data_IF_021349821675
#
_entry.id   IF_021349821675
#
_cell.length_a   1.000
_cell.length_b   1.000
_cell.length_c   1.000
_cell.angle_alpha   90.00
_cell.angle_beta   90.00
_cell.angle_gamma   90.00
#
_symmetry.space_group_name_H-M   'P 1'
#
loop_
_entity.id
_entity.type
_entity.pdbx_description
1 polymer ?
#
# COMPACT_ATOMS: atom_id res chain seq x y z
N UNK A 1 -16.48 -14.64 -17.43
CA UNK A 1 -17.42 -15.81 -17.26
C UNK A 1 -17.30 -15.93 -15.88
N UNK A 2 -18.49 -16.03 -15.47
CA UNK A 2 -18.47 -16.16 -13.71
C UNK A 2 -19.09 -18.03 -13.78
N UNK A 3 -18.55 -18.57 -13.03
CA UNK A 3 -18.83 -19.58 -12.00
C UNK A 3 -19.43 -19.79 -10.92
N UNK A 4 -20.21 -20.01 -10.43
CA UNK A 4 -20.55 -19.52 -9.28
C UNK A 4 -20.83 -21.04 -8.44
N UNK A 5 -20.19 -21.34 -6.83
CA UNK A 5 -20.03 -22.37 -6.13
C UNK A 5 -20.88 -21.78 -5.03
N UNK A 6 -21.32 -22.57 -4.11
CA UNK A 6 -22.43 -22.70 -2.93
C UNK A 6 -21.98 -22.37 -1.28
N UNK A 7 -20.70 -21.93 -1.71
CA UNK A 7 -20.56 -21.05 -0.10
C UNK A 7 -20.39 -19.36 -0.95
N UNK A 8 -21.55 -19.02 0.73
CA UNK A 8 -21.67 -17.01 0.19
C UNK A 8 -20.57 -16.10 -0.29
N UNK A 9 -19.55 -16.34 -0.77
CA UNK A 9 -18.36 -15.48 -0.79
C UNK A 9 -18.80 -14.60 -2.41
N UNK A 10 -19.42 -13.25 -2.73
CA UNK A 10 -19.19 -12.63 -3.46
C UNK A 10 -17.57 -12.01 -4.34
N UNK A 11 -17.87 -13.10 -5.37
CA UNK A 11 -16.41 -12.25 -5.47
C UNK A 11 -16.51 -10.90 -6.55
N UNK A 12 -16.59 -10.13 -5.90
CA UNK A 12 -16.87 -8.84 -6.98
C UNK A 12 -14.77 -7.81 -6.69
N UNK A 13 -13.97 -8.80 -7.10
CA UNK A 13 -12.58 -7.83 -7.09
C UNK A 13 -12.90 -7.72 -8.50
N UNK A 14 -13.08 -6.43 -8.36
CA UNK A 14 -13.07 -5.51 -9.65
C UNK A 14 -11.78 -4.83 -10.10
N UNK A 15 -11.41 -4.77 -11.11
CA UNK A 15 -10.09 -4.52 -11.74
C UNK A 15 -10.15 -2.72 -11.67
N UNK A 16 -10.58 -1.74 -10.28
CA UNK A 16 -10.43 -0.96 -10.25
C UNK A 16 -9.52 -0.72 -8.76
N UNK A 17 -9.68 -1.57 -8.00
CA UNK A 17 -8.82 -1.62 -6.66
C UNK A 17 -7.13 -1.84 -6.80
N UNK A 18 -7.02 -2.62 -7.98
CA UNK A 18 -5.02 -2.76 -7.89
C UNK A 18 -4.31 -1.18 -8.90
N UNK A 19 -5.20 -0.36 -9.11
CA UNK A 19 -4.65 1.36 -9.60
C UNK A 19 -4.95 1.95 -8.76
N UNK A 20 -4.26 3.02 -7.82
CA UNK A 20 -3.99 4.38 -7.63
C UNK A 20 -4.16 5.17 -8.66
N UNK A 21 -5.23 6.16 -8.64
CA UNK A 21 -5.30 7.00 -9.17
C UNK A 21 -4.29 8.20 -9.02
N UNK A 22 -3.13 8.31 -8.91
CA UNK A 22 -2.34 9.49 -8.86
C UNK A 22 -2.58 10.85 -9.72
N UNK A 23 -1.45 11.74 -9.11
CA UNK A 23 -1.47 13.12 -10.06
C UNK A 23 -0.56 12.64 -11.68
N UNK A 24 -0.16 11.89 -11.13
CA UNK A 24 0.97 10.99 -12.50
C UNK A 24 0.07 10.17 -13.14
N UNK A 25 -0.88 9.50 -13.55
CA UNK A 25 -1.88 8.74 -13.98
C UNK A 25 -1.57 7.43 -12.78
N UNK A 26 -2.64 6.57 -13.23
CA UNK A 26 -2.97 5.16 -12.44
C UNK A 26 -1.65 4.52 -12.61
N UNK A 27 -1.53 4.48 -11.30
CA UNK A 27 -0.15 3.61 -10.82
C UNK A 27 -0.40 2.36 -10.70
N UNK A 28 0.04 1.54 -10.79
CA UNK A 28 -0.38 -0.25 -10.40
C UNK A 28 0.29 -0.31 -8.76
N UNK A 29 -0.53 -0.82 -7.76
CA UNK A 29 -0.25 -1.82 -6.84
C UNK A 29 0.32 -2.29 -6.38
N UNK A 30 0.25 -3.33 -7.41
CA UNK A 30 1.46 -4.83 -7.07
C UNK A 30 2.71 -4.23 -7.19
N UNK A 31 2.99 -3.86 -8.43
CA UNK A 31 4.42 -3.65 -8.16
C UNK A 31 5.18 -3.08 -6.77
N UNK A 32 4.57 -2.29 -6.06
CA UNK A 32 4.36 -1.90 -4.96
C UNK A 32 5.07 -3.10 -4.00
N UNK A 33 3.68 -3.28 -3.58
CA UNK A 33 3.89 -4.94 -2.96
C UNK A 33 4.87 -5.69 -2.82
N UNK A 34 5.43 -5.90 -4.10
CA UNK A 34 6.19 -7.13 -4.62
C UNK A 34 7.38 -6.51 -4.46
N UNK A 35 7.95 -5.36 -4.77
CA UNK A 35 9.23 -4.60 -4.35
C UNK A 35 9.52 -4.41 -2.58
N UNK A 36 8.18 -4.45 -1.71
CA UNK A 36 7.72 -4.18 -0.15
C UNK A 36 8.28 -5.90 0.34
N UNK A 37 7.76 -6.76 -0.42
CA UNK A 37 8.35 -8.43 -0.10
C UNK A 37 9.05 -8.98 -0.20
N UNK A 38 10.44 -8.12 -1.29
CA UNK A 38 11.62 -8.10 -1.34
C UNK A 38 12.61 -8.33 0.07
N UNK A 39 12.16 -7.23 1.00
CA UNK A 39 12.35 -7.14 2.68
C UNK A 39 12.17 -7.81 3.81
N UNK A 40 12.58 -8.54 4.13
CA UNK A 40 12.79 -9.83 5.00
C UNK A 40 11.78 -9.61 6.18
N UNK A 41 12.48 -8.28 6.46
CA UNK A 41 11.77 -7.90 7.67
C UNK A 41 10.33 -7.62 7.51
N UNK A 42 9.22 -7.73 6.14
CA UNK A 42 8.03 -7.21 6.14
C UNK A 42 6.94 -8.66 5.80
N UNK A 43 6.46 -8.37 7.41
CA UNK A 43 5.43 -9.71 6.94
C UNK A 43 4.29 -9.49 6.01
N UNK A 44 3.37 -8.39 5.96
CA UNK A 44 2.66 -8.34 5.33
C UNK A 44 2.58 -6.71 4.48
N UNK A 45 2.25 -6.76 3.16
CA UNK A 45 2.48 -5.41 2.50
C UNK A 45 1.14 -4.65 1.40
N UNK A 46 0.42 -4.22 1.75
CA UNK A 46 -0.82 -3.13 1.10
C UNK A 46 -0.61 -2.11 0.85
N UNK A 47 -0.30 -1.70 -0.96
CA UNK A 47 -0.59 -0.24 -1.60
C UNK A 47 -1.79 -0.22 -2.08
N UNK A 48 -2.50 1.12 -1.72
CA UNK A 48 -3.94 1.75 -2.35
C UNK A 48 -3.48 3.18 -2.73
N UNK A 49 -4.37 3.67 -2.98
CA UNK A 49 -4.92 5.07 -3.41
C UNK A 49 -5.71 5.83 -2.14
N UNK A 50 -5.18 6.96 -1.74
CA UNK A 50 -5.36 7.75 -0.40
C UNK A 50 -6.11 8.56 -0.99
N UNK A 51 -7.22 9.46 -0.87
CA UNK A 51 -7.68 10.46 -1.48
C UNK A 51 -7.29 11.73 -0.57
N UNK A 52 -6.44 12.48 -1.44
CA UNK A 52 -5.72 13.56 -1.00
C UNK A 52 -6.74 15.05 -0.71
N UNK A 53 -6.33 15.78 0.09
CA UNK A 53 -7.80 16.91 0.87
C UNK A 53 -7.92 17.78 -0.32
N UNK A 54 -9.34 18.08 -0.47
CA UNK A 54 -10.13 18.98 -1.05
C UNK A 54 -9.91 18.95 -2.66
N UNK A 55 -8.73 18.14 -3.55
CA UNK A 55 -8.79 18.27 -4.85
C UNK A 55 -8.64 17.21 -5.93
N UNK A 56 -9.23 16.08 -4.81
CA UNK A 56 -9.44 14.94 -5.78
C UNK A 56 -8.47 14.38 -6.30
N UNK A 57 -7.14 14.12 -5.74
CA UNK A 57 -5.68 13.55 -6.16
C UNK A 57 -5.43 12.61 -5.54
N UNK A 58 -5.21 11.57 -5.47
CA UNK A 58 -4.91 10.13 -4.18
C UNK A 58 -3.66 10.42 -4.33
N UNK A 59 -3.42 10.22 -3.26
CA UNK A 59 -1.86 9.82 -3.23
C UNK A 59 -1.41 8.04 -3.11
N UNK A 60 -0.55 7.64 -3.43
CA UNK A 60 -0.27 6.54 -2.99
C UNK A 60 0.27 6.13 -1.97
N UNK A 61 -0.23 5.72 -1.41
CA UNK A 61 0.41 5.30 0.36
C UNK A 61 0.59 3.20 0.50
N UNK A 62 1.17 3.15 1.30
CA UNK A 62 1.75 1.53 1.38
C UNK A 62 1.23 1.48 3.30
N UNK A 63 0.91 0.44 3.58
CA UNK A 63 0.73 -0.28 4.70
C UNK A 63 1.42 -1.62 5.00
N UNK A 64 1.97 -1.47 5.66
CA UNK A 64 3.35 -2.35 5.97
C UNK A 64 3.08 -3.31 7.43
N UNK A 65 3.25 -4.46 7.60
CA UNK A 65 3.45 -5.15 8.96
C UNK A 65 4.69 -5.48 9.17
N UNK A 66 5.44 -5.42 10.41
CA UNK A 66 7.13 -5.40 10.29
C UNK A 66 7.09 -5.60 11.89
N UNK A 67 7.78 -6.77 12.29
CA UNK A 67 8.06 -7.14 13.60
C UNK A 67 9.27 -5.91 14.30
N UNK A 68 9.97 -5.80 13.79
CA UNK A 68 11.33 -4.65 13.29
C UNK A 68 10.73 -3.44 12.76
N UNK A 69 11.31 -2.21 13.28
CA UNK A 69 11.61 -0.83 12.79
C UNK A 69 12.00 -1.03 11.09
N UNK A 70 11.11 0.19 10.48
CA UNK A 70 11.82 0.06 8.64
C UNK A 70 12.46 0.53 8.50
N UNK A 71 14.08 0.90 7.89
CA UNK A 71 15.14 1.36 7.83
C UNK A 71 14.49 1.76 6.21
N UNK A 72 14.36 3.10 6.83
CA UNK A 72 14.24 4.25 5.56
C UNK A 72 14.91 3.84 4.10
N UNK A 73 16.17 3.61 4.39
CA UNK A 73 17.49 3.64 3.31
C UNK A 73 17.30 2.31 2.15
N UNK A 74 17.01 0.56 3.15
CA UNK A 74 16.50 -0.31 2.65
C UNK A 74 14.91 -0.06 2.20
N UNK A 75 13.99 0.34 2.50
CA UNK A 75 12.31 0.82 1.93
C UNK A 75 13.14 1.86 0.53
N UNK A 76 13.65 2.70 0.60
CA UNK A 76 14.45 3.02 -0.36
C UNK A 76 15.27 2.34 -1.03
N UNK A 77 15.82 1.58 -1.31
CA UNK A 77 16.16 0.40 -2.21
C UNK A 77 15.70 -0.13 -2.74
N UNK A 78 14.76 -0.55 -2.40
CA UNK A 78 13.77 -2.14 -2.75
C UNK A 78 12.99 -1.18 -4.09
N UNK A 79 11.99 -0.40 -3.27
CA UNK A 79 11.65 0.43 -3.96
C UNK A 79 12.17 1.30 -5.36
N UNK A 80 13.54 1.45 -5.21
CA UNK A 80 13.91 2.28 -6.36
C UNK A 80 14.83 1.19 -7.52
N UNK A 81 14.39 -0.24 -7.18
CA UNK A 81 14.88 -1.15 -8.32
C UNK A 81 13.49 -1.77 -9.11
N UNK A 82 12.63 -1.03 -8.61
CA UNK A 82 11.15 -2.09 -9.30
C UNK A 82 10.17 -1.13 -10.12
N UNK A 83 10.74 0.06 -9.36
CA UNK A 83 9.53 1.68 -9.61
C UNK A 83 10.27 2.80 -10.09
N UNK A 84 9.72 3.30 -10.86
CA UNK A 84 10.04 4.75 -11.24
C UNK A 84 9.50 5.90 -9.83
N UNK A 85 9.93 6.76 -10.00
CA UNK A 85 10.16 7.78 -8.74
C UNK A 85 8.63 8.30 -8.86
N UNK A 86 7.33 8.09 -9.89
CA UNK A 86 6.13 8.35 -9.84
C UNK A 86 5.19 7.55 -9.61
N UNK A 87 6.30 6.39 -9.25
CA UNK A 87 4.87 5.46 -8.64
C UNK A 87 5.70 4.73 -7.56
N UNK A 88 5.97 5.31 -6.93
CA UNK A 88 6.67 5.13 -5.68
C UNK A 88 5.52 5.46 -4.32
N UNK A 89 5.26 5.05 -3.33
CA UNK A 89 3.98 5.39 -2.37
C UNK A 89 4.89 6.81 -1.65
N UNK A 90 4.08 7.52 -1.87
CA UNK A 90 4.47 8.97 -1.39
C UNK A 90 4.68 8.74 0.61
N UNK A 91 3.99 7.59 1.25
CA UNK A 91 3.49 7.29 2.71
C UNK A 91 3.67 5.86 2.56
N UNK A 92 4.57 5.26 3.53
CA UNK A 92 4.24 4.15 3.85
C UNK A 92 4.53 4.19 5.25
N UNK A 93 3.78 3.17 6.23
CA UNK A 93 3.51 3.04 7.53
C UNK A 93 3.52 1.68 7.97
N UNK A 94 4.37 1.83 9.21
CA UNK A 94 4.10 0.65 9.80
C UNK A 94 3.17 0.35 10.91
N UNK A 95 2.17 -0.69 10.48
CA UNK A 95 1.26 -1.17 11.34
C UNK A 95 1.12 -2.50 11.90
N UNK A 96 0.75 -2.53 13.34
CA UNK A 96 0.49 -3.57 13.71
C UNK A 96 0.03 -4.92 13.42
N UNK A 97 -1.29 -4.67 12.72
CA UNK A 97 -1.79 -5.68 11.80
C UNK A 97 -2.70 -5.22 10.28
N UNK A 98 -2.58 -5.48 9.49
CA UNK A 98 -3.43 -5.24 8.16
C UNK A 98 -4.42 -5.76 8.49
N UNK A 99 -5.73 -5.41 8.55
CA UNK A 99 -7.12 -6.10 8.45
C UNK A 99 -7.61 -6.72 7.19
N UNK A 100 -7.97 -7.96 7.48
CA UNK A 100 -8.24 -8.96 6.17
C UNK A 100 -9.27 -9.62 6.52
N UNK A 101 -9.76 -10.42 5.17
CA UNK A 101 -11.13 -10.57 4.66
C UNK A 101 -10.54 -12.04 5.48
N UNK A 102 -11.67 -12.90 5.54
CA UNK A 102 -11.95 -14.25 5.77
C UNK A 102 -11.26 -14.85 4.66
N UNK A 103 -11.04 -14.59 3.59
CA UNK A 103 -10.03 -15.31 2.74
C UNK A 103 -8.82 -14.98 2.38
N UNK A 104 -8.32 -14.68 3.71
CA UNK A 104 -6.96 -13.54 4.40
C UNK A 104 -6.29 -12.60 3.24
N UNK A 105 -7.18 -12.03 2.74
CA UNK A 105 -7.08 -10.81 1.85
C UNK A 105 -6.80 -9.68 2.42
N UNK A 106 -5.77 -8.80 2.47
CA UNK A 106 -5.96 -7.37 3.43
C UNK A 106 -7.70 -6.77 2.20
N UNK A 107 -8.10 -6.18 3.42
CA UNK A 107 -9.57 -5.70 2.99
C UNK A 107 -9.18 -3.81 2.80
N UNK A 108 -8.97 -3.65 1.57
CA UNK A 108 -8.12 -2.20 0.96
C UNK A 108 -8.98 -1.13 1.39
N UNK A 109 -10.41 -1.21 1.79
CA UNK A 109 -11.57 -0.86 2.21
C UNK A 109 -11.65 -0.26 3.74
N UNK A 110 -11.24 -1.46 4.51
CA UNK A 110 -10.86 -0.95 6.09
C UNK A 110 -9.47 -0.41 6.16
N UNK A 111 -8.46 -0.97 5.42
CA UNK A 111 -7.26 0.28 5.49
C UNK A 111 -6.97 1.78 4.88
N UNK A 112 -8.68 1.81 4.07
CA UNK A 112 -8.81 3.25 3.92
C UNK A 112 -9.92 4.22 5.00
N UNK A 113 -10.51 3.28 5.44
CA UNK A 113 -11.08 3.32 6.59
C UNK A 113 -10.53 3.72 7.93
N UNK A 114 -9.93 2.40 8.50
CA UNK A 114 -9.12 2.47 9.44
C UNK A 114 -8.35 3.76 8.87
N UNK A 115 -7.95 3.72 7.63
CA UNK A 115 -7.57 5.43 7.34
C UNK A 115 -6.48 5.80 7.86
N UNK A 116 -5.11 4.75 7.90
CA UNK A 116 -3.89 5.19 8.26
C UNK A 116 -3.79 6.48 9.11
N UNK A 117 -4.48 5.91 10.19
CA UNK A 117 -4.38 6.99 11.33
C UNK A 117 -2.83 7.53 11.90
N UNK A 118 -2.77 8.62 11.67
CA UNK A 118 -1.25 8.86 12.42
C UNK A 118 -0.80 8.29 13.67
N UNK A 119 -1.73 8.38 14.58
CA UNK A 119 -2.35 7.60 15.98
C UNK A 119 -1.94 6.34 15.98
N UNK A 120 -2.92 5.51 15.11
CA UNK A 120 -2.60 3.92 14.95
C UNK A 120 -1.13 3.60 14.43
N UNK A 121 -0.71 4.44 13.53
CA UNK A 121 0.81 3.81 12.75
C UNK A 121 1.86 3.64 13.89
N UNK A 122 2.69 2.83 14.02
CA UNK A 122 3.71 2.62 14.92
C UNK A 122 5.07 3.40 14.22
N UNK A 123 4.68 3.66 13.24
CA UNK A 123 5.54 3.97 12.42
C UNK A 123 5.57 4.92 11.21
N UNK A 124 5.58 5.90 10.26
CA UNK A 124 5.57 6.38 9.42
C UNK A 124 6.59 6.80 8.71
N UNK A 125 7.50 6.40 7.29
CA UNK A 125 8.01 6.95 6.52
C UNK A 125 7.03 8.29 5.41
N UNK A 126 7.93 9.35 4.99
CA UNK A 126 7.75 9.71 4.22
C UNK A 126 8.35 10.02 2.71
N UNK A 127 8.26 9.93 1.59
CA UNK A 127 9.26 9.59 0.65
C UNK A 127 9.38 11.40 0.78
N UNK A 128 10.77 11.50 0.47
CA UNK A 128 11.78 12.54 0.05
C UNK A 128 11.86 13.21 -1.35
N UNK A 129 10.88 13.46 -2.18
CA UNK A 129 11.09 13.61 -4.06
C UNK A 129 12.86 14.24 -4.61
N UNK A 130 13.04 15.15 -3.41
CA UNK A 130 14.15 16.15 -3.51
C UNK A 130 15.64 14.68 -3.43
N UNK A 131 15.28 14.32 -2.26
CA UNK A 131 16.57 13.32 -1.88
C UNK A 131 16.07 11.64 -2.56
N UNK A 132 15.00 11.61 -2.99
CA UNK A 132 14.98 10.43 -3.58
C UNK A 132 14.48 9.22 -2.34
N UNK A 133 14.19 9.31 -1.09
CA UNK A 133 14.43 8.56 -0.19
C UNK A 133 13.33 8.44 0.94
N UNK A 134 13.43 7.62 1.88
CA UNK A 134 12.58 7.67 2.82
C UNK A 134 12.81 8.33 3.69
N UNK A 135 12.19 8.48 4.68
CA UNK A 135 12.82 9.45 6.28
C UNK A 135 11.21 9.23 6.94
#
# INVERSE_FOLDING_TARGET
MLRRDDDGDYWFIDRLETMARTRNGAVPTPPVEDALYQLSEIELAAAFGVAGDASGQDVLAAAVVSRTELDGARITKALRRELEPSERPAIIRRVAEIPMNKGFRPIKTALRAAGLDPATALQTLRYDEQEQRYH
#
